data_IF_697844892823
#
_entry.id   IF_697844892823
#
_cell.length_a   1.000
_cell.length_b   1.000
_cell.length_c   1.000
_cell.angle_alpha   90.00
_cell.angle_beta   90.00
_cell.angle_gamma   90.00
#
_symmetry.space_group_name_H-M   'P 1'
#
loop_
_entity.id
_entity.type
_entity.pdbx_description
1 polymer ?
#
# COMPACT_ATOMS: atom_id res chain seq x y z
N UNK A 1 -34.70 4.34 16.06
CA UNK A 1 -33.62 5.09 15.38
C UNK A 1 -32.37 5.06 15.27
N UNK A 2 -31.47 3.85 14.53
CA UNK A 2 -30.26 3.62 14.64
C UNK A 2 -29.45 5.09 13.87
N UNK A 3 -28.90 5.52 14.64
CA UNK A 3 -27.64 6.84 14.44
C UNK A 3 -26.48 6.10 13.63
N UNK A 4 -26.83 6.14 12.32
CA UNK A 4 -25.24 5.68 11.61
C UNK A 4 -24.59 7.45 11.90
N UNK A 5 -23.39 7.07 12.79
CA UNK A 5 -22.44 7.84 13.12
C UNK A 5 -21.82 7.24 11.91
N UNK A 6 -21.62 8.35 10.93
CA UNK A 6 -20.42 8.23 10.01
C UNK A 6 -18.85 8.40 10.08
N UNK A 7 -18.43 6.81 10.39
CA UNK A 7 -17.29 6.40 10.59
C UNK A 7 -16.20 7.40 9.85
N UNK A 8 -15.08 8.43 9.98
CA UNK A 8 -14.67 8.94 9.31
C UNK A 8 -13.62 8.28 9.69
N UNK A 9 -12.29 7.77 8.89
CA UNK A 9 -11.01 6.84 9.04
C UNK A 9 -10.28 6.84 7.08
N UNK A 10 -8.70 6.87 7.66
CA UNK A 10 -7.78 7.20 6.68
C UNK A 10 -7.44 5.60 5.92
N UNK A 11 -7.55 5.22 4.76
CA UNK A 11 -6.91 4.28 4.53
C UNK A 11 -5.43 4.52 4.01
N UNK A 12 -4.98 5.55 3.86
CA UNK A 12 -3.24 5.87 3.53
C UNK A 12 -2.84 7.17 3.82
N UNK A 13 -1.88 7.33 4.24
CA UNK A 13 -1.40 8.57 4.49
C UNK A 13 0.34 8.40 3.94
N UNK A 14 0.81 9.45 3.19
CA UNK A 14 2.09 9.23 2.73
C UNK A 14 2.82 10.81 2.51
N UNK A 15 3.67 11.13 3.02
CA UNK A 15 4.12 12.43 3.02
C UNK A 15 5.38 12.36 1.57
N UNK A 16 4.64 13.57 0.67
CA UNK A 16 5.33 14.27 -0.23
C UNK A 16 6.17 15.55 -0.22
N UNK A 17 7.12 15.43 -0.66
CA UNK A 17 7.63 16.77 -0.24
C UNK A 17 6.79 17.32 1.31
N UNK A 18 6.44 18.67 1.20
CA UNK A 18 6.14 20.09 2.01
C UNK A 18 4.87 19.11 2.74
N UNK A 19 4.01 18.28 1.44
CA UNK A 19 2.64 18.26 1.92
C UNK A 19 3.07 16.43 2.10
N UNK A 20 1.36 16.37 2.70
CA UNK A 20 1.07 14.85 3.04
C UNK A 20 -0.15 14.38 1.93
N UNK A 21 -0.62 13.06 1.21
CA UNK A 21 -1.43 12.70 0.75
C UNK A 21 -1.95 11.91 1.27
N UNK A 22 -3.28 11.93 1.31
CA UNK A 22 -4.39 10.98 2.22
C UNK A 22 -5.43 10.69 1.16
N UNK A 23 -5.52 9.31 1.76
CA UNK A 23 -6.86 9.46 1.18
C UNK A 23 -7.66 8.24 2.58
N UNK A 24 -8.95 9.05 2.70
CA UNK A 24 -10.03 8.80 3.81
C UNK A 24 -10.95 8.26 3.32
N UNK A 25 -12.17 7.15 4.23
CA UNK A 25 -13.35 7.65 4.13
C UNK A 25 -13.82 8.63 5.00
N UNK A 26 -14.86 9.13 4.28
CA UNK A 26 -15.26 10.37 4.71
C UNK A 26 -17.11 10.13 4.56
N UNK A 27 -18.24 10.27 5.56
CA UNK A 27 -19.38 10.22 5.38
C UNK A 27 -19.96 9.56 4.29
N UNK A 28 -19.40 8.01 4.40
CA UNK A 28 -19.60 6.53 3.69
C UNK A 28 -19.28 7.25 1.98
N UNK A 29 -18.25 8.28 2.30
CA UNK A 29 -17.62 8.16 0.28
C UNK A 29 -15.85 8.30 0.69
N UNK A 30 -15.82 7.67 -0.46
CA UNK A 30 -13.99 7.75 -0.30
C UNK A 30 -13.04 8.82 -0.97
N UNK A 31 -12.55 9.14 -0.43
CA UNK A 31 -11.66 10.56 -0.40
C UNK A 31 -10.21 10.28 -1.37
N UNK A 32 -10.09 10.66 -2.41
CA UNK A 32 -8.62 10.20 -2.94
C UNK A 32 -8.25 11.53 -3.85
N UNK A 33 -6.73 11.58 -3.78
CA UNK A 33 -5.73 12.56 -3.94
C UNK A 33 -6.18 13.84 -3.32
N UNK A 34 -6.07 13.91 -1.92
CA UNK A 34 -6.00 14.77 -1.14
C UNK A 34 -5.04 15.21 -0.56
N UNK A 35 -4.64 16.69 -1.28
CA UNK A 35 -3.66 16.86 -0.41
C UNK A 35 -3.68 18.11 0.80
N UNK A 36 -3.02 17.67 1.45
CA UNK A 36 -2.70 18.60 3.27
C UNK A 36 -1.55 19.40 3.08
N UNK A 37 -2.05 20.21 3.69
CA UNK A 37 -0.55 21.02 4.13
C UNK A 37 -0.57 20.86 5.65
N UNK A 38 0.70 20.50 6.13
CA UNK A 38 0.73 20.10 7.32
C UNK A 38 2.03 20.55 8.34
N UNK A 39 1.48 21.45 9.46
CA UNK A 39 2.24 21.92 10.47
C UNK A 39 2.55 21.17 11.46
N UNK A 40 3.73 20.75 11.80
CA UNK A 40 4.33 19.61 12.26
C UNK A 40 4.30 20.35 13.93
N UNK A 41 4.28 19.85 14.71
CA UNK A 41 4.43 20.43 16.43
C UNK A 41 5.92 19.37 17.13
N UNK A 42 6.72 19.90 17.28
CA UNK A 42 7.98 19.34 18.35
C UNK A 42 7.73 20.09 19.46
N UNK A 43 9.06 19.26 20.49
CA UNK A 43 8.87 19.74 21.88
C UNK A 43 9.93 20.14 22.29
N UNK A 44 10.74 21.23 22.82
CA UNK A 44 12.16 21.28 23.65
C UNK A 44 12.00 21.21 25.02
N UNK A 45 13.00 20.77 25.64
CA UNK A 45 12.96 20.79 27.15
C UNK A 45 13.15 22.19 27.61
N UNK A 46 12.12 22.50 29.33
CA UNK A 46 12.49 23.85 29.84
C UNK A 46 12.42 23.57 31.01
N UNK A 47 13.47 24.51 31.73
CA UNK A 47 13.67 24.42 33.22
C UNK A 47 11.66 24.70 34.28
N UNK A 48 10.96 25.80 33.42
CA UNK A 48 9.55 25.64 33.98
C UNK A 48 8.70 24.90 33.49
N UNK A 49 8.06 24.71 34.94
CA UNK A 49 6.70 23.64 34.54
C UNK A 49 5.61 24.08 33.82
N UNK A 50 6.00 23.19 32.88
CA UNK A 50 4.47 23.02 31.23
C UNK A 50 3.30 21.66 31.50
N UNK A 51 2.71 22.28 30.95
CA UNK A 51 1.30 20.93 30.72
C UNK A 51 2.35 19.36 30.24
N UNK A 52 3.24 19.52 29.77
CA UNK A 52 4.01 19.02 29.08
C UNK A 52 5.11 18.04 29.62
N UNK A 53 5.24 16.98 29.27
CA UNK A 53 6.61 15.84 30.09
C UNK A 53 6.97 14.97 29.15
N UNK A 54 8.46 15.00 29.31
CA UNK A 54 8.95 13.63 28.69
C UNK A 54 8.70 12.18 29.20
N UNK A 55 8.63 11.25 28.94
CA UNK A 55 8.44 9.86 29.75
C UNK A 55 9.40 9.65 31.02
N UNK A 56 10.53 10.34 30.74
CA UNK A 56 11.46 10.28 32.00
C UNK A 56 11.08 11.31 33.14
N UNK A 57 10.21 12.56 32.64
CA UNK A 57 9.24 13.59 33.43
C UNK A 57 10.19 15.04 33.38
N UNK A 58 11.11 15.15 32.27
CA UNK A 58 11.71 16.66 32.11
C UNK A 58 10.13 17.38 31.81
N UNK A 59 10.45 18.70 32.27
CA UNK A 59 9.35 19.67 31.45
C UNK A 59 9.71 20.09 30.09
N UNK A 60 8.65 20.00 28.92
CA UNK A 60 8.73 20.63 27.38
C UNK A 60 8.16 21.28 27.15
N UNK A 61 8.51 22.24 26.35
CA UNK A 61 7.64 23.32 25.83
C UNK A 61 7.29 22.99 24.04
N UNK A 62 6.01 23.26 23.56
CA UNK A 62 5.79 23.14 22.47
C UNK A 62 6.68 23.85 21.17
N UNK A 63 6.84 23.44 20.34
CA UNK A 63 7.70 24.32 19.11
C UNK A 63 6.82 24.14 18.08
N UNK A 64 6.23 24.84 17.52
CA UNK A 64 5.18 24.36 15.92
C UNK A 64 5.59 24.94 14.88
N UNK A 65 5.86 24.79 13.87
CA UNK A 65 6.71 25.26 12.43
C UNK A 65 5.42 25.23 11.40
N UNK A 66 5.81 26.27 10.59
CA UNK A 66 4.96 26.38 9.17
C UNK A 66 4.45 25.25 8.44
N UNK A 67 5.30 24.18 8.36
CA UNK A 67 5.95 22.99 7.25
C UNK A 67 6.46 21.96 7.92
N UNK A 68 6.66 21.18 7.25
CA UNK A 68 7.46 19.83 7.40
C UNK A 68 8.78 19.91 7.15
N UNK A 69 9.05 20.88 6.38
CA UNK A 69 10.57 21.12 5.64
C UNK A 69 11.46 22.19 6.90
N UNK A 70 10.59 22.75 7.75
CA UNK A 70 11.34 23.49 8.73
C UNK A 70 11.09 22.86 10.08
N UNK A 71 10.48 21.83 10.30
CA UNK A 71 10.51 21.01 11.47
C UNK A 71 11.69 19.99 11.25
N UNK A 72 12.26 19.71 10.07
CA UNK A 72 13.20 18.80 9.68
C UNK A 72 14.62 19.51 9.55
N UNK A 73 14.66 20.64 9.15
CA UNK A 73 15.71 21.10 9.14
C UNK A 73 16.30 21.42 10.67
N UNK A 74 15.18 21.87 11.90
CA UNK A 74 15.23 21.93 12.60
C UNK A 74 15.89 20.77 13.85
N UNK A 75 15.07 19.64 13.60
CA UNK A 75 15.82 18.40 13.61
C UNK A 75 17.48 17.99 13.18
N UNK A 76 17.32 18.27 12.20
CA UNK A 76 18.89 18.13 11.63
C UNK A 76 19.47 19.13 12.10
N UNK A 77 19.42 20.45 12.38
CA UNK A 77 19.81 21.35 13.30
C UNK A 77 20.88 21.07 14.92
N UNK A 78 19.77 19.87 15.56
CA UNK A 78 20.09 19.31 16.51
C UNK A 78 20.38 17.91 16.50
N UNK A 79 20.93 17.47 15.56
CA UNK A 79 21.32 16.31 15.67
C UNK A 79 22.31 15.52 16.09
N UNK A 80 22.99 16.49 16.77
CA UNK A 80 24.37 16.39 17.78
C UNK A 80 23.83 16.45 19.08
N UNK A 81 22.80 17.13 19.55
CA UNK A 81 21.88 17.20 20.86
C UNK A 81 20.81 16.48 20.77
N UNK A 82 20.22 15.33 20.63
CA UNK A 82 19.56 14.35 20.37
C UNK A 82 17.84 15.01 21.61
N UNK A 83 18.71 15.37 22.87
CA UNK A 83 18.14 15.43 23.89
C UNK A 83 17.32 16.59 23.87
N UNK A 84 17.33 17.67 23.07
CA UNK A 84 17.27 19.10 23.03
C UNK A 84 15.46 18.84 21.99
N UNK A 85 15.48 17.74 21.74
CA UNK A 85 14.16 17.72 20.62
C UNK A 85 13.69 16.52 20.75
N UNK A 86 12.37 16.68 20.97
CA UNK A 86 11.42 15.87 21.55
C UNK A 86 9.79 15.95 20.60
N UNK A 87 9.30 14.38 20.58
CA UNK A 87 8.01 14.73 19.66
C UNK A 87 8.50 13.87 18.44
N UNK A 88 7.16 13.22 17.60
CA UNK A 88 7.33 12.33 16.62
C UNK A 88 8.05 13.01 15.31
N UNK A 89 9.10 12.77 14.69
CA UNK A 89 9.65 13.24 14.03
C UNK A 89 8.98 12.48 12.08
N UNK A 90 8.17 11.81 12.45
CA UNK A 90 8.06 11.02 11.41
C UNK A 90 6.27 11.50 11.50
N UNK A 91 6.08 12.67 10.43
CA UNK A 91 5.52 13.23 10.23
C UNK A 91 3.74 12.83 9.77
N UNK A 92 3.65 11.88 8.85
CA UNK A 92 2.82 10.87 8.68
C UNK A 92 2.26 10.47 10.09
N UNK A 93 2.64 10.45 10.77
CA UNK A 93 2.42 9.74 12.33
C UNK A 93 1.70 11.06 13.29
N UNK A 94 2.25 12.27 13.07
CA UNK A 94 1.90 12.70 13.90
C UNK A 94 0.61 13.57 13.51
N UNK A 95 0.62 13.51 11.89
CA UNK A 95 -0.85 14.13 11.63
C UNK A 95 -1.98 13.01 11.67
N UNK A 96 -1.54 11.90 11.41
CA UNK A 96 -2.73 11.15 11.99
C UNK A 96 -2.66 10.85 13.62
N UNK A 97 -2.10 11.84 13.82
CA UNK A 97 -2.78 11.30 15.91
C UNK A 97 -3.36 13.06 16.00
N UNK A 98 -3.07 13.80 15.33
CA UNK A 98 -3.66 15.12 15.47
C UNK A 98 -4.92 14.69 14.93
N UNK A 99 -4.98 14.25 13.84
CA UNK A 99 -6.44 14.39 12.52
C UNK A 99 -7.47 13.32 13.35
N UNK A 100 -6.89 12.05 13.55
CA UNK A 100 -7.59 11.04 14.35
C UNK A 100 -7.67 10.94 15.39
N UNK A 101 -7.66 11.97 16.51
CA UNK A 101 -7.14 11.57 18.09
C UNK A 101 -8.46 10.42 18.87
N UNK A 102 -7.53 9.77 19.64
CA UNK A 102 -8.38 8.22 20.73
C UNK A 102 -8.32 7.36 19.56
N UNK A 103 -9.12 6.71 19.61
CA UNK A 103 -9.38 4.87 18.54
C UNK A 103 -10.14 5.39 17.34
N UNK A 104 -9.28 5.20 16.49
CA UNK A 104 -9.87 5.22 15.11
C UNK A 104 -10.75 3.89 14.92
N UNK A 105 -12.23 4.34 14.74
CA UNK A 105 -12.76 3.05 13.91
C UNK A 105 -13.00 2.99 12.69
N UNK A 106 -12.93 1.82 12.25
CA UNK A 106 -12.87 1.68 10.57
C UNK A 106 -13.86 0.48 10.27
N UNK A 107 -14.74 0.87 8.65
CA UNK A 107 -15.69 -0.09 8.29
C UNK A 107 -15.12 -0.42 7.62
N UNK A 108 -14.95 -2.38 7.75
CA UNK A 108 -14.02 -3.21 6.64
C UNK A 108 -15.01 -3.16 5.44
N UNK A 109 -16.41 -2.90 5.11
CA UNK A 109 -17.14 -2.84 4.32
C UNK A 109 -17.17 -1.50 2.86
N UNK A 110 -16.32 -0.40 3.53
CA UNK A 110 -15.80 0.58 3.02
C UNK A 110 -14.65 0.37 2.76
N UNK A 111 -13.85 -0.56 3.26
CA UNK A 111 -12.23 -0.53 2.71
C UNK A 111 -12.31 -1.58 1.20
N UNK A 112 -11.77 -0.81 -0.07
CA UNK A 112 -11.43 -1.61 -1.31
C UNK A 112 -10.21 -2.35 -1.14
N UNK A 113 -10.83 -3.90 -0.82
CA UNK A 113 -9.35 -5.04 -0.66
C UNK A 113 -9.37 -5.60 -1.72
N UNK A 114 -8.52 -6.13 -3.28
CA UNK A 114 -8.83 -6.93 -3.61
C UNK A 114 -7.35 -7.92 -3.51
N UNK A 115 -7.52 -9.04 -3.69
CA UNK A 115 -6.33 -10.03 -4.24
C UNK A 115 -6.68 -10.26 -5.34
N UNK A 116 -5.25 -9.66 -5.85
CA UNK A 116 -4.80 -10.21 -7.34
C UNK A 116 -4.08 -11.42 -7.36
N UNK A 117 -3.70 -12.04 -8.60
CA UNK A 117 -3.21 -13.12 -9.03
C UNK A 117 -2.82 -13.33 -10.52
N UNK A 118 -1.51 -13.98 -11.49
CA UNK A 118 -1.75 -13.24 -12.61
C UNK A 118 -0.80 -14.98 -13.02
N UNK A 119 -0.82 -14.79 -14.11
CA UNK A 119 -0.54 -16.37 -14.91
C UNK A 119 0.14 -16.02 -16.02
N UNK A 120 1.01 -16.32 -16.32
CA UNK A 120 2.47 -16.00 -16.82
C UNK A 120 2.91 -17.65 -17.78
N UNK A 121 2.69 -17.17 -19.26
CA UNK A 121 3.49 -18.02 -20.10
C UNK A 121 5.13 -18.41 -19.65
N UNK A 122 5.34 -20.13 -19.46
CA UNK A 122 6.50 -20.50 -19.12
C UNK A 122 7.05 -21.78 -19.87
N UNK A 123 7.83 -21.36 -21.13
CA UNK A 123 8.29 -22.32 -22.15
C UNK A 123 9.73 -22.64 -21.00
N UNK A 124 10.63 -22.31 -20.28
CA UNK A 124 11.78 -22.16 -20.17
C UNK A 124 12.08 -22.17 -18.55
N UNK A 125 10.56 -22.68 -17.46
CA UNK A 125 11.28 -22.63 -16.08
C UNK A 125 10.83 -21.48 -15.39
N UNK A 126 10.83 -21.49 -14.39
CA UNK A 126 9.96 -20.14 -13.67
C UNK A 126 10.13 -19.03 -13.86
N UNK A 127 9.36 -18.01 -14.31
CA UNK A 127 9.21 -16.63 -15.12
C UNK A 127 9.94 -16.08 -13.66
N UNK A 128 11.03 -15.32 -14.37
CA UNK A 128 11.65 -14.07 -13.37
C UNK A 128 11.27 -12.84 -13.18
N UNK A 129 10.41 -12.63 -12.30
CA UNK A 129 9.85 -11.05 -11.93
C UNK A 129 10.68 -10.09 -12.34
N UNK A 130 11.57 -10.20 -12.08
CA UNK A 130 12.63 -8.96 -12.33
C UNK A 130 12.59 -8.83 -13.80
N UNK A 131 13.15 -9.54 -14.95
CA UNK A 131 13.33 -9.59 -16.11
C UNK A 131 11.91 -9.32 -16.42
N UNK A 132 10.57 -10.46 -16.08
CA UNK A 132 9.51 -9.85 -16.88
C UNK A 132 9.55 -10.22 -18.84
N UNK A 133 10.11 -11.26 -18.76
CA UNK A 133 10.50 -11.63 -20.23
C UNK A 133 8.86 -12.35 -21.24
N UNK A 134 8.43 -13.43 -20.41
CA UNK A 134 7.13 -14.12 -20.83
C UNK A 134 5.81 -13.10 -20.49
N UNK A 135 4.88 -13.63 -21.63
CA UNK A 135 3.85 -13.09 -21.69
C UNK A 135 3.01 -13.20 -20.30
N UNK A 136 2.01 -12.05 -20.26
CA UNK A 136 1.10 -12.41 -19.16
C UNK A 136 -0.24 -13.05 -19.82
N UNK A 137 -0.39 -14.11 -19.31
CA UNK A 137 -1.37 -15.26 -19.75
C UNK A 137 -2.95 -14.78 -19.31
N UNK A 138 -3.26 -14.16 -17.83
CA UNK A 138 -3.98 -13.61 -17.02
C UNK A 138 -3.75 -12.93 -16.00
N UNK A 139 -4.92 -12.04 -15.83
CA UNK A 139 -4.66 -11.53 -14.48
C UNK A 139 -5.86 -11.57 -14.10
N UNK A 140 -5.98 -11.79 -12.66
CA UNK A 140 -7.14 -11.93 -11.72
C UNK A 140 -7.27 -11.10 -10.74
N UNK A 141 -8.44 -10.24 -10.63
CA UNK A 141 -8.75 -9.53 -8.92
C UNK A 141 -9.72 -9.82 -8.62
N UNK A 142 -9.61 -10.21 -7.68
CA UNK A 142 -11.11 -10.54 -6.70
C UNK A 142 -11.30 -9.79 -5.43
N UNK A 143 -12.30 -8.58 -5.42
CA UNK A 143 -13.12 -7.63 -4.54
C UNK A 143 -13.85 -8.18 -3.53
N UNK A 144 -13.22 -8.03 -2.26
CA UNK A 144 -13.32 -8.74 -0.97
C UNK A 144 -15.25 -8.03 -0.40
N UNK A 145 -15.43 -7.36 -0.84
CA UNK A 145 -17.25 -6.36 -0.63
C UNK A 145 -17.80 -6.82 -1.43
N UNK A 146 -17.54 -6.93 -2.60
CA UNK A 146 -18.54 -7.38 -3.87
C UNK A 146 -18.10 -8.96 -4.10
N UNK A 147 -17.71 -9.21 -3.61
CA UNK A 147 -17.36 -10.95 -3.83
C UNK A 147 -17.08 -11.35 -5.29
N UNK A 148 -17.42 -10.28 -5.98
CA UNK A 148 -16.85 -10.17 -7.71
C UNK A 148 -15.08 -10.82 -7.79
N UNK A 149 -15.48 -11.06 -8.86
CA UNK A 149 -13.72 -11.83 -9.69
C UNK A 149 -14.07 -11.20 -11.21
N UNK A 150 -12.66 -10.65 -11.37
CA UNK A 150 -12.37 -10.56 -12.86
C UNK A 150 -11.79 -10.44 -13.29
N UNK A 151 -11.35 -11.33 -14.43
CA UNK A 151 -10.22 -11.76 -15.74
C UNK A 151 -10.30 -11.30 -16.23
N UNK A 152 -9.00 -10.91 -16.86
CA UNK A 152 -8.38 -10.49 -17.91
C UNK A 152 -7.79 -11.35 -18.90
N UNK A 153 -7.73 -12.47 -19.35
CA UNK A 153 -7.44 -13.56 -19.94
C UNK A 153 -7.16 -13.31 -21.74
N UNK A 154 -5.85 -13.90 -22.21
CA UNK A 154 -5.27 -14.34 -23.60
C UNK A 154 -6.14 -15.95 -23.88
N UNK A 155 -7.10 -15.65 -24.77
CA UNK A 155 -7.85 -16.78 -25.26
C UNK A 155 -9.20 -17.10 -24.60
N UNK A 156 -10.33 -18.06 -25.16
CA UNK A 156 -10.83 -18.67 -24.71
C UNK A 156 -11.09 -19.25 -23.73
N UNK A 157 -12.24 -19.05 -22.71
CA UNK A 157 -12.61 -19.10 -21.11
C UNK A 157 -14.23 -19.23 -21.05
N UNK A 158 -14.63 -20.25 -20.43
CA UNK A 158 -16.24 -19.83 -19.98
C UNK A 158 -16.35 -20.63 -18.67
N UNK A 159 -17.15 -19.84 -18.11
CA UNK A 159 -17.68 -20.44 -16.41
C UNK A 159 -19.43 -20.35 -16.09
N UNK A 160 -19.52 -21.64 -15.50
CA UNK A 160 -21.32 -21.44 -14.92
C UNK A 160 -20.98 -20.43 -13.77
N UNK A 161 -19.81 -19.84 -13.13
CA UNK A 161 -20.18 -19.32 -12.18
C UNK A 161 -20.72 -17.87 -12.04
N UNK A 162 -21.20 -17.56 -11.78
CA UNK A 162 -22.23 -15.93 -11.37
C UNK A 162 -21.20 -14.94 -10.96
N UNK A 163 -20.15 -15.23 -10.17
CA UNK A 163 -19.44 -14.24 -9.30
C UNK A 163 -18.43 -13.83 -10.50
N UNK A 164 -17.99 -14.84 -11.35
CA UNK A 164 -17.03 -14.36 -12.32
C UNK A 164 -17.36 -14.03 -13.53
N UNK A 165 -16.47 -12.56 -13.90
CA UNK A 165 -16.24 -11.47 -15.24
C UNK A 165 -15.44 -12.31 -15.85
N UNK A 166 -15.28 -13.05 -17.11
CA UNK A 166 -14.36 -13.05 -17.73
C UNK A 166 -14.01 -11.91 -18.69
N UNK A 167 -12.68 -11.37 -19.47
CA UNK A 167 -12.33 -10.17 -20.40
C UNK A 167 -11.52 -10.85 -21.25
N UNK A 168 -12.23 -11.42 -22.08
CA UNK A 168 -11.28 -11.78 -23.26
C UNK A 168 -10.71 -11.06 -23.75
N UNK A 169 -9.57 -10.92 -23.66
CA UNK A 169 -8.07 -10.32 -24.86
C UNK A 169 -7.41 -10.89 -26.22
N UNK A 170 -7.43 -10.14 -26.70
CA UNK A 170 -6.43 -10.45 -27.89
C UNK A 170 -5.10 -10.30 -28.17
N UNK A 171 -4.20 -10.25 -26.89
CA UNK A 171 -3.47 -10.12 -26.42
C UNK A 171 -2.85 -9.39 -25.01
N UNK A 172 -1.38 -9.56 -24.62
CA UNK A 172 -1.10 -9.19 -23.57
C UNK A 172 -0.54 -7.70 -23.69
N UNK A 173 -0.82 -7.23 -24.38
CA UNK A 173 -1.54 -5.64 -24.54
C UNK A 173 -2.42 -5.12 -24.44
N UNK A 174 -3.47 -6.05 -25.27
CA UNK A 174 -4.55 -5.60 -24.81
C UNK A 174 -5.33 -5.95 -23.69
N UNK A 175 -4.93 -6.93 -23.11
CA UNK A 175 -4.92 -7.52 -21.50
C UNK A 175 -4.29 -6.62 -20.61
N UNK A 176 -3.38 -5.71 -20.39
CA UNK A 176 -2.86 -5.08 -19.47
C UNK A 176 -3.37 -3.49 -19.71
N UNK A 177 -3.41 -2.99 -21.05
CA UNK A 177 -4.29 -1.73 -21.05
C UNK A 177 -5.97 -1.88 -20.55
N UNK A 178 -6.59 -3.12 -20.44
CA UNK A 178 -8.03 -2.96 -20.26
C UNK A 178 -7.72 -3.26 -18.25
N UNK A 179 -6.56 -3.75 -18.35
CA UNK A 179 -6.02 -4.12 -16.72
C UNK A 179 -6.29 -2.72 -16.15
N UNK A 180 -5.12 -1.59 -17.05
CA UNK A 180 -4.71 -0.71 -16.20
C UNK A 180 -6.12 0.48 -16.23
N UNK A 181 -7.23 0.44 -17.40
CA UNK A 181 -7.80 1.02 -17.23
C UNK A 181 -9.12 0.46 -16.13
N UNK A 182 -9.25 -0.49 -15.71
CA UNK A 182 -10.17 -1.11 -14.53
C UNK A 182 -9.18 -0.89 -13.69
N UNK A 183 -7.92 -0.67 -13.19
CA UNK A 183 -7.55 -0.85 -12.05
C UNK A 183 -7.60 0.91 -11.43
N UNK A 184 -7.29 2.10 -12.83
CA UNK A 184 -7.32 3.60 -12.23
C UNK A 184 -8.64 4.28 -11.53
N UNK A 185 -9.65 3.34 -12.90
CA UNK A 185 -11.26 3.15 -12.17
C UNK A 185 -11.72 3.07 -10.93
N UNK A 186 -10.93 1.86 -10.15
CA UNK A 186 -11.63 1.24 -8.85
C UNK A 186 -10.02 0.53 -7.86
N UNK A 187 -9.07 1.95 -8.19
CA UNK A 187 -8.24 1.49 -6.91
C UNK A 187 -8.56 1.53 -5.76
N UNK A 188 -8.01 0.26 -5.21
CA UNK A 188 -7.39 -0.67 -4.11
C UNK A 188 -7.28 0.31 -2.68
N UNK A 189 -7.63 -0.09 -1.79
CA UNK A 189 -7.02 0.77 -0.63
C UNK A 189 -5.61 -0.56 -0.40
N UNK A 190 -6.12 -1.51 -0.42
CA UNK A 190 -5.34 -2.96 0.12
C UNK A 190 -5.78 -3.54 -1.11
N UNK A 191 -4.57 -3.97 -1.49
CA UNK A 191 -4.00 -5.47 -2.50
C UNK A 191 -3.02 -6.66 -1.54
N UNK A 192 -4.13 -7.85 -2.17
CA UNK A 192 -3.27 -9.20 -1.08
C UNK A 192 -3.43 -10.16 -2.35
N UNK A 193 -2.59 -11.11 -2.09
CA UNK A 193 -2.80 -12.23 -2.42
C UNK A 193 -1.47 -13.05 -2.15
N UNK A 194 -1.17 -14.16 -2.57
CA UNK A 194 -0.09 -15.58 -2.28
C UNK A 194 1.30 -15.19 -2.70
N UNK A 195 2.20 -14.33 -2.46
CA UNK A 195 3.59 -13.80 -2.68
C UNK A 195 3.28 -12.93 -3.96
N UNK A 196 2.52 -11.96 -3.69
CA UNK A 196 2.66 -11.22 -4.39
C UNK A 196 3.36 -9.84 -4.16
N UNK A 197 3.98 -10.11 -3.03
CA UNK A 197 4.96 -8.47 -2.59
C UNK A 197 6.06 -8.93 -4.01
N UNK A 198 6.46 -9.88 -4.06
CA UNK A 198 8.08 -10.10 -5.07
C UNK A 198 7.51 -11.14 -6.15
N UNK A 199 6.08 -11.58 -6.15
CA UNK A 199 6.33 -11.81 -7.99
C UNK A 199 4.70 -11.60 -8.28
N UNK A 200 3.78 -10.99 -8.20
CA UNK A 200 2.76 -10.49 -8.94
C UNK A 200 2.72 -9.19 -9.33
N UNK A 201 3.12 -8.36 -8.50
CA UNK A 201 3.23 -7.04 -8.63
C UNK A 201 4.59 -6.87 -9.06
N UNK A 202 5.58 -7.45 -9.17
CA UNK A 202 6.87 -6.36 -9.81
C UNK A 202 6.76 -7.22 -10.95
N UNK A 203 5.60 -8.05 -11.74
CA UNK A 203 6.22 -9.26 -12.68
C UNK A 203 5.45 -8.07 -13.62
N UNK A 204 3.62 -7.73 -12.73
CA UNK A 204 3.08 -6.89 -13.86
C UNK A 204 3.68 -5.53 -13.91
N UNK A 205 4.67 -4.90 -12.76
CA UNK A 205 5.62 -3.77 -12.95
C UNK A 205 6.14 -3.46 -14.14
N UNK A 206 7.37 -5.09 -14.36
CA UNK A 206 7.82 -4.73 -15.32
C UNK A 206 7.10 -5.07 -16.52
N UNK A 207 6.24 -5.77 -16.90
CA UNK A 207 5.88 -5.73 -18.08
C UNK A 207 5.39 -4.78 -18.57
N UNK A 208 4.56 -3.83 -17.74
CA UNK A 208 4.00 -2.58 -18.19
C UNK A 208 5.50 -1.77 -18.66
N UNK A 209 6.47 -1.51 -18.03
CA UNK A 209 7.69 -0.72 -18.20
C UNK A 209 8.31 -1.48 -19.75
N UNK A 210 8.16 -3.06 -19.73
CA UNK A 210 9.13 -3.49 -21.06
C UNK A 210 7.91 -2.93 -22.09
N UNK A 211 6.49 -3.23 -22.05
CA UNK A 211 5.56 -2.80 -22.73
C UNK A 211 5.66 -1.36 -23.22
N UNK A 212 4.99 -0.79 -22.40
CA UNK A 212 4.57 0.65 -22.91
C UNK A 212 5.45 1.90 -22.00
N UNK A 213 6.84 1.63 -21.19
CA UNK A 213 7.31 2.35 -20.48
C UNK A 213 7.33 2.73 -19.16
N UNK A 214 8.30 3.75 -18.40
CA UNK A 214 8.04 3.68 -17.10
C UNK A 214 6.84 5.39 -16.88
N UNK A 215 6.50 5.42 -17.57
CA UNK A 215 5.41 6.63 -17.28
C UNK A 215 4.54 6.14 -17.04
N UNK A 216 3.98 4.95 -17.89
CA UNK A 216 2.71 4.00 -17.59
C UNK A 216 2.15 3.65 -16.91
N UNK A 217 3.70 2.97 -16.00
CA UNK A 217 3.39 2.48 -14.95
C UNK A 217 3.11 3.50 -13.49
N UNK A 218 3.11 4.74 -13.51
CA UNK A 218 2.36 5.82 -12.65
C UNK A 218 1.22 5.40 -12.87
N UNK A 219 0.48 4.94 -13.59
CA UNK A 219 -1.27 4.54 -13.84
C UNK A 219 -1.61 3.86 -12.68
N UNK A 220 -0.65 2.83 -12.03
CA UNK A 220 -1.41 1.99 -10.93
C UNK A 220 -1.32 2.22 -9.46
N UNK A 221 -0.62 3.88 -9.99
CA UNK A 221 -0.89 4.84 -8.26
C UNK A 221 -2.08 5.56 -8.50
N UNK A 222 -3.19 6.02 -7.44
CA UNK A 222 -4.07 6.87 -7.44
C UNK A 222 -3.29 8.59 -6.95
N UNK A 223 -1.83 8.64 -6.95
CA UNK A 223 -1.16 9.68 -6.33
C UNK A 223 0.14 9.76 -8.12
N UNK A 224 0.22 9.10 -8.84
CA UNK A 224 0.90 8.74 -9.99
C UNK A 224 2.35 8.75 -9.69
N UNK A 225 2.59 7.59 -8.53
CA UNK A 225 4.16 7.23 -7.75
C UNK A 225 4.18 6.15 -7.44
N UNK A 226 4.72 5.35 -8.16
CA UNK A 226 5.40 4.14 -8.06
C UNK A 226 7.05 3.85 -7.89
N UNK A 227 7.48 3.08 -7.61
CA UNK A 227 8.95 3.40 -6.71
C UNK A 227 9.47 1.70 -6.73
N UNK A 228 10.18 1.22 -7.36
CA UNK A 228 11.18 0.15 -7.16
C UNK A 228 11.39 0.29 -5.82
N UNK A 229 11.84 -1.00 -4.89
CA UNK A 229 12.60 -1.25 -3.81
C UNK A 229 13.26 -2.03 -3.81
N UNK A 230 14.40 -2.39 -3.52
CA UNK A 230 14.86 -3.57 -3.24
C UNK A 230 15.12 -3.90 -1.60
N UNK A 231 14.40 -5.15 -1.48
CA UNK A 231 14.73 -5.80 0.07
C UNK A 231 15.14 -6.85 0.38
N UNK A 232 16.16 -7.25 0.87
CA UNK A 232 16.72 -8.09 2.08
C UNK A 232 16.24 -8.97 2.69
N UNK A 233 15.66 -10.33 2.11
CA UNK A 233 15.07 -10.97 2.50
C UNK A 233 15.31 -12.57 2.32
N UNK A 234 15.23 -13.46 3.11
CA UNK A 234 15.48 -14.76 3.30
C UNK A 234 16.97 -15.19 2.44
N UNK A 235 18.04 -14.16 2.66
CA UNK A 235 19.70 -14.26 2.26
C UNK A 235 19.59 -13.91 0.65
N UNK A 236 18.77 -13.50 0.15
CA UNK A 236 18.57 -12.71 -1.16
C UNK A 236 18.26 -11.28 -1.50
N UNK A 237 18.33 -10.36 -2.09
CA UNK A 237 18.29 -9.49 -2.50
C UNK A 237 16.95 -9.54 -3.45
N UNK A 238 16.03 -9.08 -3.00
CA UNK A 238 14.66 -9.21 -4.16
C UNK A 238 14.02 -7.87 -4.29
N UNK A 239 13.38 -7.91 -5.83
CA UNK A 239 12.79 -6.69 -6.07
C UNK A 239 11.07 -6.28 -5.85
N UNK A 240 10.92 -5.00 -5.37
CA UNK A 240 9.53 -4.87 -4.98
C UNK A 240 9.28 -3.56 -5.16
N UNK A 241 7.31 -3.50 -5.39
CA UNK A 241 7.19 -1.81 -5.71
C UNK A 241 6.50 -1.58 -5.07
N UNK A 242 6.41 -0.31 -4.51
CA UNK A 242 5.66 0.50 -3.70
C UNK A 242 4.76 1.49 -4.73
N UNK A 243 3.52 1.69 -4.51
CA UNK A 243 2.29 1.70 -5.27
C UNK A 243 1.97 2.87 -4.52
N UNK A 244 2.17 4.71 -4.45
CA UNK A 244 1.54 5.08 -3.85
C UNK A 244 0.21 5.12 -3.22
N UNK A 245 -0.11 5.15 -2.25
CA UNK A 245 -2.14 4.98 -2.29
C UNK A 245 -2.52 4.07 -2.31
N UNK A 246 -1.66 2.78 -2.09
CA UNK A 246 -2.27 1.46 -2.31
C UNK A 246 -1.50 0.66 -1.64
N UNK A 247 -1.79 0.05 -0.42
CA UNK A 247 -1.42 -0.54 0.62
C UNK A 247 -1.00 -1.89 0.08
N UNK A 248 0.13 -2.88 0.47
CA UNK A 248 0.20 -4.27 -0.26
C UNK A 248 0.60 -4.92 1.45
N UNK A 249 -0.40 -6.01 1.33
CA UNK A 249 -0.43 -6.44 2.17
C UNK A 249 -0.29 -8.46 2.36
N UNK A 250 0.70 -8.68 1.71
CA UNK A 250 1.09 -9.78 1.11
C UNK A 250 0.69 -11.16 2.31
N UNK A 251 -0.62 -12.20 1.71
CA UNK A 251 -0.80 -13.00 2.74
C UNK A 251 0.39 -14.00 3.37
N UNK A 252 0.95 -14.60 2.13
CA UNK A 252 2.08 -15.57 2.38
C UNK A 252 3.41 -14.81 3.84
N UNK A 253 3.25 -13.47 3.51
CA UNK A 253 4.33 -13.17 4.74
C UNK A 253 3.25 -13.12 6.12
N UNK A 254 2.29 -12.94 5.97
CA UNK A 254 1.49 -12.55 6.73
C UNK A 254 1.11 -14.50 7.73
N UNK A 255 0.89 -15.17 6.87
CA UNK A 255 1.01 -16.71 6.93
C UNK A 255 2.35 -16.94 7.85
N UNK A 256 3.65 -16.51 7.47
CA UNK A 256 4.47 -17.08 7.71
C UNK A 256 5.10 -16.56 9.16
N UNK A 257 4.18 -14.85 9.61
CA UNK A 257 4.59 -14.62 10.63
C UNK A 257 3.62 -14.76 11.46
N UNK A 258 2.72 -14.89 11.73
CA UNK A 258 1.29 -15.60 12.74
C UNK A 258 1.33 -17.56 12.94
N UNK A 259 2.27 -17.85 12.14
CA UNK A 259 1.92 -19.27 12.32
C UNK A 259 3.54 -20.11 12.73
N UNK A 260 2.92 -20.19 14.18
CA UNK A 260 4.29 -20.83 14.63
C UNK A 260 5.21 -21.80 14.39
N UNK A 261 4.76 -22.56 13.28
CA UNK A 261 5.27 -23.95 12.82
C UNK A 261 6.03 -23.83 11.66
N UNK A 262 7.31 -23.60 11.18
CA UNK A 262 7.66 -23.90 10.26
C UNK A 262 7.32 -24.82 9.12
N UNK A 263 6.87 -24.55 8.23
CA UNK A 263 6.81 -25.61 7.30
C UNK A 263 7.51 -25.63 6.04
N UNK A 264 7.46 -27.11 5.68
CA UNK A 264 9.03 -27.59 4.44
C UNK A 264 8.68 -26.68 3.48
N UNK A 265 7.52 -26.36 2.95
CA UNK A 265 7.35 -25.95 1.48
C UNK A 265 6.01 -24.38 2.25
N UNK A 266 6.12 -22.97 1.44
CA UNK A 266 5.13 -22.24 1.34
C UNK A 266 4.74 -21.60 0.00
N UNK A 267 4.71 -23.03 -0.82
CA UNK A 267 3.81 -23.21 -2.12
C UNK A 267 2.70 -23.01 -1.78
N UNK A 268 1.70 -22.34 -2.16
CA UNK A 268 0.50 -22.34 -1.83
C UNK A 268 -0.34 -23.46 -2.25
N UNK A 269 0.22 -24.66 -2.98
CA UNK A 269 -0.53 -26.12 -2.89
C UNK A 269 -0.35 -26.72 -1.79
N UNK A 270 1.07 -26.58 -0.86
CA UNK A 270 1.59 -27.09 0.16
C UNK A 270 0.61 -26.51 1.23
N UNK A 271 0.66 -25.44 1.43
CA UNK A 271 -0.20 -24.78 2.33
C UNK A 271 -1.68 -25.42 2.39
N UNK A 272 -2.51 -25.42 1.53
CA UNK A 272 -3.68 -25.74 1.28
C UNK A 272 -3.86 -27.06 1.45
N UNK A 273 -2.48 -27.63 1.54
CA UNK A 273 -2.94 -28.86 1.37
C UNK A 273 -2.70 -29.28 3.38
N UNK A 274 -1.68 -28.55 4.20
CA UNK A 274 -1.26 -28.70 5.58
C UNK A 274 -2.71 -28.16 6.43
N UNK A 275 -3.49 -27.19 6.02
CA UNK A 275 -4.80 -26.38 6.58
C UNK A 275 -5.81 -26.57 6.04
#
# INVERSE_FOLDING_TARGET
>A
KWYYTTMNFYTNVLQYGNFLLVREVKDGERNINKRVKYSPTLYAPVAKQTPYKTLDGKYVTNISFDNMREAKEHVEAYKSQPELVYGNTLHTYSYIADKYSGRVEFDMEQLMMATIDIEVKSENGFPSPTEAKEELISITIKNHQSKRIVVWGVGDFTTERDDVTYIKCESEVHLLKEFMVFWERHYPDIITGWNTEFFDIPYICNRIINLFGEDELKRLSPWGSVRERSVYKMGRTQQTYEIAGVASLDFMALYRKFTYTAQESYALNHIASVE
#
